data_IF_313983689769
#
_entry.id   IF_313983689769
#
_cell.length_a   1.000
_cell.length_b   1.000
_cell.length_c   1.000
_cell.angle_alpha   90.00
_cell.angle_beta   90.00
_cell.angle_gamma   90.00
#
_symmetry.space_group_name_H-M   'P 1'
#
loop_
_entity.id
_entity.type
_entity.pdbx_description
1 polymer ?
#
# COMPACT_ATOMS: atom_id res chain seq x y z
N UNK A 1 -52.23 14.92 -23.52
CA UNK A 1 -52.85 14.17 -23.54
C UNK A 1 -53.16 13.68 -25.21
N UNK A 2 -53.12 12.63 -24.72
CA UNK A 2 -53.85 11.31 -25.91
C UNK A 2 -52.57 9.92 -24.82
N UNK A 3 -53.31 8.96 -24.68
CA UNK A 3 -52.91 7.70 -23.64
C UNK A 3 -51.97 6.38 -24.41
N UNK A 4 -50.33 6.95 -23.74
CA UNK A 4 -49.64 5.32 -24.15
C UNK A 4 -50.32 3.97 -23.88
N UNK A 5 -50.68 3.01 -24.49
CA UNK A 5 -51.00 1.73 -24.46
C UNK A 5 -49.86 0.62 -23.44
N UNK A 6 -50.51 -0.05 -22.59
CA UNK A 6 -49.77 -0.89 -21.35
C UNK A 6 -49.59 -2.30 -22.06
N UNK A 7 -48.66 -2.84 -22.22
CA UNK A 7 -48.56 -4.12 -23.01
C UNK A 7 -48.55 -5.65 -21.84
N UNK A 8 -49.71 -6.20 -22.40
CA UNK A 8 -50.16 -7.52 -21.58
C UNK A 8 -48.94 -8.64 -21.55
N UNK A 9 -48.66 -8.99 -20.37
CA UNK A 9 -47.70 -10.07 -19.80
C UNK A 9 -48.27 -11.41 -20.36
N UNK A 10 -48.35 -12.17 -21.35
CA UNK A 10 -48.97 -13.54 -21.01
C UNK A 10 -47.89 -14.12 -20.14
N UNK A 11 -48.30 -14.69 -19.40
CA UNK A 11 -47.58 -15.85 -18.30
C UNK A 11 -48.45 -16.83 -18.74
N UNK A 12 -47.84 -18.08 -18.85
CA UNK A 12 -48.38 -19.50 -19.51
C UNK A 12 -47.56 -20.22 -17.97
N UNK A 13 -48.12 -20.74 -17.21
CA UNK A 13 -47.41 -22.05 -16.17
C UNK A 13 -48.12 -21.96 -14.84
N UNK A 14 -49.48 -21.89 -14.45
CA UNK A 14 -50.25 -22.78 -13.36
C UNK A 14 -49.63 -24.07 -13.30
N UNK A 15 -48.94 -24.39 -12.19
CA UNK A 15 -49.16 -25.56 -11.74
C UNK A 15 -49.26 -25.77 -10.16
N UNK A 16 -50.55 -26.07 -9.76
CA UNK A 16 -51.36 -26.29 -8.82
C UNK A 16 -50.54 -27.58 -7.96
N UNK A 17 -49.80 -27.50 -6.61
CA UNK A 17 -50.32 -27.62 -5.32
C UNK A 17 -49.98 -26.88 -4.26
N UNK A 18 -50.66 -28.09 -3.22
CA UNK A 18 -50.72 -27.39 -1.73
C UNK A 18 -51.03 -26.55 -0.72
N UNK A 19 -52.15 -26.30 -0.42
CA UNK A 19 -52.63 -26.01 1.01
C UNK A 19 -51.73 -25.22 2.00
N UNK A 20 -52.36 -24.49 2.30
CA UNK A 20 -52.93 -23.75 3.79
C UNK A 20 -53.27 -22.57 3.74
N UNK A 21 -54.58 -22.68 4.60
CA UNK A 21 -54.41 -21.27 5.85
C UNK A 21 -53.77 -20.43 5.94
N UNK A 22 -54.61 -18.77 6.20
CA UNK A 22 -55.74 -18.19 7.15
C UNK A 22 -55.51 -17.32 6.53
N UNK A 23 -57.09 -16.35 6.32
CA UNK A 23 -57.97 -15.62 7.04
C UNK A 23 -56.85 -14.22 7.72
N UNK A 24 -58.06 -12.99 7.32
CA UNK A 24 -58.03 -12.03 7.82
C UNK A 24 -57.90 -10.74 7.14
N UNK A 25 -58.76 -9.68 6.68
CA UNK A 25 -58.73 -8.02 6.72
C UNK A 25 -58.52 -7.47 5.61
N UNK A 26 -59.54 -6.68 4.82
CA UNK A 26 -60.38 -5.63 4.26
C UNK A 26 -59.29 -4.81 4.48
N UNK A 27 -59.32 -3.90 2.87
CA UNK A 27 -59.12 -2.59 2.35
C UNK A 27 -59.08 -1.46 2.88
N UNK A 28 -58.18 -0.51 2.82
CA UNK A 28 -58.19 0.79 2.74
C UNK A 28 -57.47 1.00 1.66
N UNK A 29 -57.89 1.94 0.61
CA UNK A 29 -57.47 3.64 0.26
C UNK A 29 -56.21 3.09 -0.95
N UNK A 30 -56.47 2.98 -2.32
CA UNK A 30 -55.73 3.56 -3.00
C UNK A 30 -55.16 4.99 -3.27
N UNK A 31 -54.09 5.67 -3.22
CA UNK A 31 -53.46 6.85 -3.18
C UNK A 31 -52.96 6.79 -4.92
N UNK A 32 -53.51 7.22 -5.23
CA UNK A 32 -53.07 7.86 -7.26
C UNK A 32 -51.48 8.40 -7.01
N UNK A 33 -50.69 7.91 -6.96
CA UNK A 33 -49.25 8.84 -6.62
C UNK A 33 -48.31 7.55 -7.62
N UNK A 34 -48.19 6.79 -8.10
CA UNK A 34 -47.00 6.02 -8.60
C UNK A 34 -46.49 6.14 -9.74
N UNK A 35 -46.62 7.10 -11.15
CA UNK A 35 -46.14 7.39 -12.00
C UNK A 35 -44.94 8.11 -11.74
N UNK A 36 -44.67 9.03 -11.30
CA UNK A 36 -43.61 10.36 -11.33
C UNK A 36 -42.56 9.62 -10.33
N UNK A 37 -42.71 8.85 -9.60
CA UNK A 37 -41.71 8.06 -8.27
C UNK A 37 -40.72 6.90 -9.33
N UNK A 38 -41.21 6.08 -10.45
CA UNK A 38 -40.15 5.22 -10.87
C UNK A 38 -39.27 6.17 -11.64
N UNK A 39 -39.97 6.84 -12.57
CA UNK A 39 -39.28 8.01 -13.72
C UNK A 39 -37.84 9.02 -12.71
N UNK A 40 -38.34 9.32 -11.50
CA UNK A 40 -37.14 10.03 -10.92
C UNK A 40 -36.06 8.73 -10.31
N UNK A 41 -36.67 7.70 -9.50
CA UNK A 41 -35.98 6.77 -9.62
C UNK A 41 -34.95 6.37 -10.39
N UNK A 42 -35.25 5.98 -11.67
CA UNK A 42 -34.31 5.79 -12.74
C UNK A 42 -33.52 6.97 -13.19
N UNK A 43 -34.01 8.01 -12.84
CA UNK A 43 -32.73 9.45 -13.01
C UNK A 43 -31.99 9.54 -11.86
N UNK A 44 -32.42 8.97 -11.07
CA UNK A 44 -31.13 8.93 -10.09
C UNK A 44 -30.49 8.07 -9.85
N UNK A 45 -30.86 6.67 -10.42
CA UNK A 45 -29.82 5.54 -10.75
C UNK A 45 -28.49 6.20 -11.78
N UNK A 46 -28.62 6.83 -12.79
CA UNK A 46 -28.06 7.39 -13.93
C UNK A 46 -27.38 8.56 -13.26
N UNK A 47 -27.55 9.41 -12.20
CA UNK A 47 -27.08 10.50 -11.69
C UNK A 47 -25.56 10.50 -9.95
N UNK A 48 -25.30 9.17 -10.05
CA UNK A 48 -23.89 8.85 -9.36
C UNK A 48 -23.37 8.52 -10.47
N UNK A 49 -22.47 8.91 -11.14
CA UNK A 49 -21.31 9.09 -11.61
C UNK A 49 -20.00 9.39 -10.32
N UNK A 50 -19.92 7.82 -9.83
CA UNK A 50 -19.15 8.22 -8.61
C UNK A 50 -18.25 8.61 -8.52
N UNK A 51 -17.48 9.53 -7.57
CA UNK A 51 -16.14 9.82 -7.47
C UNK A 51 -15.40 9.20 -7.85
N UNK A 52 -15.04 7.28 -7.56
CA UNK A 52 -14.42 6.43 -7.95
C UNK A 52 -14.22 6.36 -9.84
N UNK A 53 -15.44 6.28 -10.33
CA UNK A 53 -15.55 6.30 -12.04
C UNK A 53 -14.63 7.35 -12.77
N UNK A 54 -15.29 8.61 -12.03
CA UNK A 54 -14.34 9.61 -12.68
C UNK A 54 -12.95 9.75 -12.78
N UNK A 55 -12.36 9.37 -11.80
CA UNK A 55 -11.08 9.03 -11.19
C UNK A 55 -10.64 7.82 -12.13
N UNK A 56 -11.18 6.44 -12.32
CA UNK A 56 -10.62 5.53 -12.80
C UNK A 56 -10.33 5.88 -14.46
N UNK A 57 -11.69 6.29 -15.07
CA UNK A 57 -11.33 7.37 -16.39
C UNK A 57 -10.06 8.16 -16.48
N UNK A 58 -9.59 8.89 -15.13
CA UNK A 58 -8.47 9.67 -15.58
C UNK A 58 -7.34 9.24 -15.20
N UNK A 59 -7.08 8.28 -14.31
CA UNK A 59 -6.04 7.14 -14.32
C UNK A 59 -5.77 6.31 -15.72
N UNK A 60 -6.89 5.89 -16.10
CA UNK A 60 -6.62 5.43 -18.02
C UNK A 60 -6.13 5.95 -18.46
N UNK A 61 -6.64 7.30 -18.63
CA UNK A 61 -5.95 8.33 -19.37
C UNK A 61 -4.69 8.88 -19.17
N UNK A 62 -4.31 8.80 -18.25
CA UNK A 62 -3.01 9.42 -17.74
C UNK A 62 -1.95 8.53 -17.07
N UNK A 63 -2.44 7.42 -17.34
CA UNK A 63 -1.54 6.01 -16.77
C UNK A 63 -0.07 6.15 -16.99
N UNK A 64 0.69 6.64 -17.78
CA UNK A 64 1.68 6.95 -17.65
C UNK A 64 2.61 8.15 -17.03
N UNK A 65 1.71 9.24 -16.49
CA UNK A 65 2.19 10.24 -16.03
C UNK A 65 1.84 9.87 -14.48
N UNK A 66 0.80 8.75 -14.01
CA UNK A 66 0.65 8.40 -12.96
C UNK A 66 1.79 7.15 -12.39
N UNK A 67 2.38 6.71 -13.25
CA UNK A 67 3.25 5.76 -13.09
C UNK A 67 4.80 6.67 -13.09
N UNK A 68 5.23 7.55 -13.87
CA UNK A 68 6.00 8.10 -13.19
C UNK A 68 6.21 8.87 -12.20
N UNK A 69 5.30 9.50 -12.12
CA UNK A 69 5.51 10.17 -10.63
C UNK A 69 5.44 9.17 -9.32
N UNK A 70 4.86 8.07 -9.43
CA UNK A 70 5.25 6.89 -8.36
C UNK A 70 6.74 6.77 -8.32
N UNK A 71 7.57 6.69 -9.84
CA UNK A 71 8.76 6.05 -9.85
C UNK A 71 9.20 7.15 -9.29
N UNK A 72 9.25 8.27 -9.19
CA UNK A 72 9.59 9.95 -8.61
C UNK A 72 9.54 9.76 -7.51
N UNK A 73 8.77 9.17 -6.57
CA UNK A 73 8.28 9.48 -5.35
C UNK A 73 9.11 8.74 -4.70
N UNK A 74 9.14 7.07 -5.56
CA UNK A 74 10.19 6.18 -5.36
C UNK A 74 11.97 6.64 -5.08
N UNK A 75 12.02 6.99 -5.87
CA UNK A 75 13.46 7.03 -6.22
C UNK A 75 14.14 8.43 -5.65
N UNK A 76 12.84 9.51 -5.13
CA UNK A 76 13.18 10.87 -4.10
C UNK A 76 13.35 10.00 -2.94
N UNK A 77 12.22 9.31 -2.64
CA UNK A 77 12.07 8.80 -1.41
C UNK A 77 13.66 8.21 -1.07
N UNK A 78 13.78 6.90 -1.87
CA UNK A 78 15.44 6.38 -1.82
C UNK A 78 16.20 7.48 -1.95
N UNK A 79 16.60 8.25 -2.24
CA UNK A 79 17.57 8.98 -1.94
C UNK A 79 17.64 10.08 -0.79
N UNK A 80 16.20 10.41 -0.08
CA UNK A 80 16.25 11.24 0.80
C UNK A 80 16.56 9.94 1.88
N UNK A 81 15.86 8.79 1.91
CA UNK A 81 16.32 7.59 3.30
C UNK A 81 17.18 7.46 3.05
N UNK A 82 18.12 7.70 2.02
CA UNK A 82 19.59 7.76 2.04
C UNK A 82 20.48 8.58 2.68
N UNK A 83 20.55 9.80 2.32
CA UNK A 83 20.53 10.87 2.58
C UNK A 83 20.57 11.54 3.91
N UNK A 84 18.90 11.51 4.34
CA UNK A 84 18.50 11.88 5.63
C UNK A 84 17.91 10.57 6.41
N UNK A 85 18.04 9.55 6.22
CA UNK A 85 17.37 8.35 7.14
C UNK A 85 18.28 8.17 8.35
N UNK A 86 17.60 8.00 9.58
CA UNK A 86 18.00 7.22 10.65
C UNK A 86 18.42 5.72 10.89
N UNK A 87 18.77 5.48 11.86
CA UNK A 87 19.64 4.42 12.02
C UNK A 87 18.21 3.22 12.75
N UNK A 88 18.59 2.17 12.39
CA UNK A 88 17.32 1.29 13.19
C UNK A 88 18.22 0.76 14.20
N UNK A 89 17.16 0.60 16.27
CA UNK A 89 17.92 0.16 16.97
C UNK A 89 17.47 -1.23 17.06
N UNK A 90 18.59 -1.94 17.86
CA UNK A 90 18.37 -3.05 18.17
C UNK A 90 18.21 -3.28 20.23
N UNK A 91 18.13 -2.14 20.52
CA UNK A 91 18.32 -1.70 22.11
C UNK A 91 16.04 -2.12 22.04
N UNK A 92 16.13 -3.74 23.20
CA UNK A 92 15.01 -3.59 23.69
C UNK A 92 14.67 -2.77 25.03
N UNK A 93 13.74 -1.82 25.05
CA UNK A 93 14.00 -1.45 26.02
C UNK A 93 12.52 -1.50 26.88
N UNK A 94 12.38 -1.67 28.19
CA UNK A 94 11.48 -1.75 28.83
C UNK A 94 11.04 -0.83 29.90
N UNK A 95 11.30 0.26 29.74
CA UNK A 95 11.07 1.77 30.73
C UNK A 95 9.87 1.53 31.59
N UNK A 96 10.24 1.57 32.91
CA UNK A 96 9.61 1.79 34.39
C UNK A 96 10.18 0.42 34.58
N UNK A 97 10.53 -0.93 33.69
CA UNK A 97 10.69 -1.79 34.62
C UNK A 97 12.19 -2.12 36.03
N UNK A 98 12.35 -2.75 36.80
CA UNK A 98 13.22 -3.21 37.70
C UNK A 98 14.17 -3.09 37.04
N UNK A 99 14.46 -4.01 36.36
CA UNK A 99 15.47 -4.95 35.51
C UNK A 99 16.26 -4.00 34.05
N UNK A 100 15.45 -3.17 33.49
CA UNK A 100 15.69 -1.72 32.92
C UNK A 100 16.71 -0.91 34.06
N UNK A 101 16.09 -0.37 35.23
CA UNK A 101 16.97 0.44 35.97
C UNK A 101 17.94 -0.01 36.62
N UNK A 102 18.46 -1.68 36.58
CA UNK A 102 19.53 -2.23 37.35
C UNK A 102 20.52 -2.16 35.95
N UNK A 103 20.13 -2.35 34.53
CA UNK A 103 21.12 -2.33 33.04
C UNK A 103 21.45 -0.59 33.12
N UNK A 104 20.37 0.31 33.55
CA UNK A 104 20.70 1.92 33.64
C UNK A 104 21.69 1.71 34.26
N UNK A 105 21.69 1.34 35.55
CA UNK A 105 23.10 1.50 36.78
C UNK A 105 24.23 1.35 36.24
N UNK A 106 24.39 -0.27 35.81
CA UNK A 106 25.43 -0.98 35.00
C UNK A 106 26.36 -0.26 34.19
N UNK A 107 25.73 0.48 33.31
CA UNK A 107 25.97 1.43 32.29
C UNK A 107 26.52 2.83 32.70
N UNK A 108 25.73 3.12 34.07
CA UNK A 108 26.36 3.98 34.81
C UNK A 108 27.65 4.20 35.63
N UNK A 109 27.40 3.14 36.06
CA UNK A 109 28.72 2.75 37.48
C UNK A 109 29.72 1.43 36.70
N UNK A 110 29.62 0.92 35.98
CA UNK A 110 30.52 -0.14 35.54
C UNK A 110 30.45 -0.05 33.92
N UNK A 111 30.53 0.78 33.46
CA UNK A 111 30.93 1.17 31.65
C UNK A 111 31.59 -0.13 31.35
N UNK A 112 33.08 0.08 31.66
CA UNK A 112 33.78 -1.54 31.72
C UNK A 112 33.15 -2.87 31.18
N UNK A 113 32.11 -3.02 32.05
CA UNK A 113 31.29 -4.43 32.30
C UNK A 113 30.38 -4.09 31.25
N UNK A 114 29.57 -3.05 30.89
CA UNK A 114 28.40 -2.77 30.24
C UNK A 114 28.58 -3.10 28.76
N UNK A 115 29.39 -3.00 28.46
CA UNK A 115 29.72 -3.69 26.30
C UNK A 115 29.57 -4.91 26.44
N UNK A 116 29.16 -4.82 25.12
CA UNK A 116 29.32 -7.04 24.19
C UNK A 116 30.08 -7.68 24.89
N UNK A 117 30.18 -8.76 24.76
CA UNK A 117 30.99 -10.19 25.31
C UNK A 117 31.02 -10.81 24.03
N UNK A 118 32.23 -10.81 23.54
CA UNK A 118 32.49 -12.29 22.88
C UNK A 118 33.38 -13.01 23.63
N UNK A 119 32.96 -14.62 23.28
CA UNK A 119 34.02 -15.47 24.05
C UNK A 119 35.02 -15.87 22.61
N UNK A 120 36.40 -16.38 23.03
CA UNK A 120 36.79 -17.26 22.37
C UNK A 120 37.19 -18.15 23.10
N UNK A 121 37.25 -19.28 22.58
CA UNK A 121 37.11 -20.77 22.73
C UNK A 121 38.74 -21.07 21.97
N UNK A 122 39.67 -21.58 22.88
CA UNK A 122 40.95 -22.56 22.60
C UNK A 122 40.93 -23.81 22.66
N UNK A 123 41.13 -25.12 22.48
CA UNK A 123 40.96 -26.08 22.29
C UNK A 123 42.15 -26.67 21.70
N UNK A 124 43.28 -27.10 22.77
CA UNK A 124 44.60 -27.71 23.28
C UNK A 124 44.40 -29.58 23.52
N UNK A 125 44.06 -30.29 22.70
CA UNK A 125 44.21 -31.43 23.02
C UNK A 125 45.29 -31.89 23.81
N UNK A 126 46.56 -31.45 23.69
CA UNK A 126 47.90 -32.10 24.55
C UNK A 126 47.87 -30.84 25.61
N UNK A 127 47.20 -30.11 26.04
CA UNK A 127 46.50 -29.48 27.05
C UNK A 127 47.46 -28.05 26.75
N UNK A 128 46.78 -27.18 27.66
CA UNK A 128 46.48 -25.77 27.19
C UNK A 128 48.34 -24.61 27.92
N UNK A 129 48.73 -25.75 28.98
CA UNK A 129 49.73 -25.00 29.76
C UNK A 129 50.52 -24.80 28.92
N UNK A 130 50.70 -25.88 27.96
CA UNK A 130 51.75 -25.79 26.75
C UNK A 130 51.63 -24.95 25.41
N UNK A 131 50.46 -24.38 25.43
CA UNK A 131 50.15 -23.40 24.23
C UNK A 131 49.83 -21.95 24.84
N UNK A 132 50.10 -21.86 26.35
CA UNK A 132 49.76 -20.31 26.35
C UNK A 132 50.68 -19.19 25.57
N UNK A 133 51.45 -19.57 25.43
CA UNK A 133 52.04 -18.39 24.83
C UNK A 133 51.64 -17.95 23.61
N UNK A 134 50.81 -19.23 22.77
CA UNK A 134 50.46 -19.28 21.59
C UNK A 134 49.10 -18.22 21.85
N UNK A 135 48.49 -18.60 22.68
CA UNK A 135 47.13 -18.10 23.61
C UNK A 135 47.15 -16.29 23.69
N UNK A 136 48.39 -16.04 24.22
CA UNK A 136 48.40 -15.02 24.67
C UNK A 136 48.94 -13.96 23.27
N UNK A 137 49.54 -14.34 22.44
CA UNK A 137 49.91 -13.92 21.33
C UNK A 137 48.93 -13.64 20.58
N UNK A 138 47.82 -14.49 20.76
CA UNK A 138 46.48 -14.15 19.54
C UNK A 138 45.71 -13.20 20.34
N UNK A 139 45.58 -13.08 21.33
CA UNK A 139 44.75 -11.86 22.10
C UNK A 139 45.51 -10.88 22.36
N UNK A 140 47.01 -10.48 22.11
CA UNK A 140 47.61 -9.85 21.87
C UNK A 140 47.51 -8.63 20.27
N UNK A 141 47.18 -9.75 18.98
CA UNK A 141 47.14 -9.71 18.11
C UNK A 141 45.88 -8.87 17.79
N UNK A 142 44.40 -9.47 19.05
CA UNK A 142 43.42 -9.12 18.61
C UNK A 142 43.06 -8.13 19.18
N UNK A 143 43.89 -7.43 20.51
CA UNK A 143 43.72 -6.18 20.74
C UNK A 143 44.62 -4.74 19.89
N UNK A 144 45.27 -5.92 19.27
CA UNK A 144 46.26 -4.29 18.71
C UNK A 144 45.03 -4.27 17.01
N UNK A 145 44.78 -4.96 16.97
CA UNK A 145 44.40 -5.33 15.21
C UNK A 145 42.90 -4.44 15.55
N UNK A 146 42.72 -4.34 16.62
CA UNK A 146 40.62 -4.37 16.59
C UNK A 146 40.42 -3.14 17.52
N UNK A 147 40.30 -2.11 17.28
CA UNK A 147 40.27 -0.65 17.76
C UNK A 147 38.96 -0.43 18.92
N UNK A 148 38.39 -1.36 18.83
CA UNK A 148 37.01 -1.23 19.59
C UNK A 148 37.29 -2.24 20.69
N UNK A 149 37.93 -2.97 21.17
CA UNK A 149 37.77 -3.96 22.57
C UNK A 149 38.77 -2.70 23.16
N UNK A 150 37.84 -3.12 24.51
CA UNK A 150 37.71 -2.06 25.58
C UNK A 150 38.54 -2.75 26.59
N UNK A 151 38.47 -4.46 27.19
CA UNK A 151 39.39 -5.01 27.70
C UNK A 151 38.99 -6.50 27.32
N UNK A 152 40.13 -7.57 27.33
CA UNK A 152 40.56 -8.77 27.44
C UNK A 152 40.70 -9.56 28.27
N UNK A 153 39.51 -10.44 28.70
CA UNK A 153 40.00 -11.33 29.88
C UNK A 153 40.71 -12.55 29.73
N UNK A 154 42.05 -12.87 30.09
CA UNK A 154 43.07 -14.22 29.68
C UNK A 154 42.03 -14.98 30.27
N UNK A 155 42.43 -16.15 29.89
CA UNK A 155 41.86 -17.36 30.49
C UNK A 155 42.79 -18.58 31.97
N UNK A 156 44.20 -17.39 31.71
CA UNK A 156 44.97 -18.04 33.18
C UNK A 156 44.84 -16.85 34.08
N UNK A 157 43.93 -15.51 33.65
CA UNK A 157 43.82 -14.90 35.27
C UNK A 157 43.02 -15.04 36.10
N UNK A 158 42.21 -15.69 35.73
CA UNK A 158 40.53 -16.23 36.70
C UNK A 158 40.56 -17.74 36.96
N UNK A 159 40.24 -18.05 37.88
CA UNK A 159 39.95 -19.48 38.26
C UNK A 159 38.47 -19.87 37.27
N UNK A 160 38.31 -20.79 37.04
CA UNK A 160 37.24 -21.62 36.11
C UNK A 160 36.85 -21.10 34.65
N UNK A 161 37.95 -20.69 34.12
CA UNK A 161 37.96 -20.15 32.27
C UNK A 161 38.90 -21.17 31.53
N UNK A 162 39.33 -22.48 31.98
CA UNK A 162 40.18 -23.63 31.95
C UNK A 162 39.31 -24.73 32.22
N UNK A 163 38.91 -25.34 31.45
CA UNK A 163 38.49 -26.62 31.94
C UNK A 163 38.76 -27.40 32.55
N UNK A 164 38.27 -28.57 33.45
CA UNK A 164 38.97 -29.78 34.44
C UNK A 164 39.77 -30.62 34.15
N UNK A 165 39.93 -30.64 32.39
CA UNK A 165 40.80 -31.58 31.67
C UNK A 165 42.23 -31.09 31.16
N UNK A 166 42.08 -29.72 31.60
CA UNK A 166 43.45 -28.65 30.62
C UNK A 166 43.34 -28.54 29.77
N UNK A 167 42.17 -29.22 28.26
CA UNK A 167 42.33 -28.96 27.41
C UNK A 167 41.25 -27.95 26.89
N UNK A 168 40.61 -27.30 27.55
CA UNK A 168 40.12 -25.74 26.58
C UNK A 168 40.17 -25.02 28.12
N UNK A 169 40.36 -23.86 27.04
CA UNK A 169 40.17 -22.58 27.40
C UNK A 169 39.41 -21.38 27.26
N UNK A 170 39.00 -20.44 27.74
CA UNK A 170 37.67 -19.19 27.41
C UNK A 170 38.74 -18.12 27.69
N UNK A 171 38.47 -17.74 26.78
CA UNK A 171 39.24 -15.97 27.08
C UNK A 171 37.90 -15.17 26.74
N UNK A 172 37.99 -14.26 27.14
CA UNK A 172 36.29 -12.76 27.47
C UNK A 172 37.12 -11.34 26.66
N UNK A 173 36.32 -11.35 25.01
CA UNK A 173 36.62 -10.43 24.23
C UNK A 173 35.21 -9.24 24.94
N UNK A 174 35.85 -7.74 25.69
CA UNK A 174 34.80 -7.03 25.78
C UNK A 174 35.06 -5.83 24.94
N UNK A 175 33.67 -5.47 24.10
CA UNK A 175 33.68 -4.38 23.29
C UNK A 175 33.19 -3.06 23.88
N UNK A 176 33.49 -1.82 23.54
CA UNK A 176 33.01 -0.64 23.69
C UNK A 176 31.71 -0.11 23.42
N UNK A 177 31.14 -1.02 23.01
CA UNK A 177 29.85 -1.12 22.26
C UNK A 177 28.84 -2.03 22.88
N UNK A 178 27.78 -2.05 23.00
CA UNK A 178 27.01 -3.04 23.27
C UNK A 178 26.57 -4.22 22.21
N UNK A 179 26.46 -5.36 22.08
CA UNK A 179 27.14 -7.03 21.45
C UNK A 179 26.36 -6.60 20.00
N UNK A 180 25.01 -6.22 19.97
CA UNK A 180 24.28 -5.70 19.06
C UNK A 180 24.89 -4.55 18.52
N UNK A 181 25.49 -3.59 18.39
CA UNK A 181 26.06 -2.53 17.87
C UNK A 181 27.72 -2.67 17.56
N UNK A 182 27.93 -4.12 17.64
CA UNK A 182 29.46 -3.91 17.34
C UNK A 182 29.51 -4.21 15.40
N UNK A 183 30.39 -3.49 14.71
CA UNK A 183 30.36 -3.45 13.34
C UNK A 183 30.32 -5.11 12.96
N UNK A 184 29.60 -5.47 11.46
CA UNK A 184 29.68 -6.46 11.18
C UNK A 184 31.00 -6.46 10.66
N UNK A 185 31.80 -5.62 9.75
CA UNK A 185 33.54 -5.99 9.69
C UNK A 185 34.47 -6.23 11.37
N UNK A 186 33.42 -5.34 12.24
CA UNK A 186 34.81 -5.92 13.59
C UNK A 186 34.53 -7.23 13.73
N UNK A 187 33.45 -7.69 13.79
CA UNK A 187 33.00 -9.15 14.43
C UNK A 187 33.66 -10.25 13.15
N UNK A 188 33.53 -10.20 11.81
CA UNK A 188 34.24 -11.00 10.91
C UNK A 188 35.62 -10.61 10.70
N UNK A 189 36.19 -9.74 11.57
CA UNK A 189 37.85 -9.26 11.32
C UNK A 189 38.18 -10.25 13.05
N UNK A 190 37.38 -10.60 13.69
CA UNK A 190 37.50 -11.28 14.85
C UNK A 190 37.64 -12.64 14.11
N UNK A 191 36.58 -12.68 13.61
CA UNK A 191 36.93 -14.40 12.92
C UNK A 191 37.92 -14.66 12.43
N UNK A 192 38.20 -13.87 11.70
CA UNK A 192 39.63 -14.26 10.69
C UNK A 192 40.82 -14.34 11.42
N UNK A 193 40.68 -13.25 12.25
CA UNK A 193 42.36 -13.39 13.20
C UNK A 193 41.89 -14.60 14.39
N UNK A 194 40.75 -15.07 14.76
CA UNK A 194 40.64 -16.62 15.32
C UNK A 194 40.97 -17.60 13.94
N UNK A 195 40.55 -17.66 12.93
CA UNK A 195 40.57 -18.66 12.33
C UNK A 195 42.21 -18.64 11.35
N UNK A 196 42.84 -17.35 11.62
CA UNK A 196 44.22 -17.43 10.68
C UNK A 196 44.87 -17.97 11.91
N UNK A 197 44.85 -18.14 13.31
CA UNK A 197 45.64 -18.78 14.45
C UNK A 197 45.26 -19.89 14.52
N UNK A 198 44.44 -20.90 14.02
CA UNK A 198 43.80 -22.10 14.12
C UNK A 198 44.80 -23.12 13.34
N UNK A 199 45.63 -24.18 13.86
CA UNK A 199 46.76 -24.91 13.18
C UNK A 199 46.16 -26.05 13.54
N UNK A 200 46.87 -27.51 13.22
CA UNK A 200 46.32 -28.79 13.70
C UNK A 200 46.93 -28.83 15.16
N UNK A 201 45.70 -29.68 15.51
CA UNK A 201 45.95 -29.47 17.66
C UNK A 201 46.26 -28.25 18.15
N UNK A 202 45.73 -26.77 17.69
CA UNK A 202 45.26 -25.78 18.39
C UNK A 202 44.23 -25.18 17.27
N UNK A 203 43.19 -25.44 18.07
CA UNK A 203 41.89 -25.06 17.31
C UNK A 203 41.36 -23.59 18.34
N UNK A 204 40.93 -22.48 17.70
CA UNK A 204 40.23 -21.64 18.03
C UNK A 204 38.92 -21.11 17.43
N UNK A 205 38.00 -20.90 17.91
CA UNK A 205 36.44 -20.73 17.94
C UNK A 205 35.92 -19.74 18.74
N UNK A 206 35.66 -18.43 18.26
CA UNK A 206 34.89 -17.50 18.15
C UNK A 206 33.37 -17.98 18.92
N UNK A 207 32.70 -16.90 19.52
CA UNK A 207 31.58 -17.07 19.77
C UNK A 207 31.11 -16.23 20.82
N UNK A 208 29.91 -16.35 21.49
CA UNK A 208 29.15 -15.32 22.52
C UNK A 208 28.13 -14.55 21.62
N UNK A 209 27.52 -13.41 22.37
CA UNK A 209 26.55 -13.12 21.72
C UNK A 209 26.92 -11.75 20.57
N UNK A 210 28.03 -11.59 20.53
CA UNK A 210 28.78 -10.44 19.28
C UNK A 210 28.76 -11.63 18.30
N UNK A 211 29.37 -12.31 18.20
CA UNK A 211 29.04 -13.45 17.01
C UNK A 211 27.91 -13.93 16.45
N UNK A 212 27.03 -14.59 17.70
CA UNK A 212 25.99 -14.43 17.18
C UNK A 212 25.19 -13.85 16.64
N UNK A 213 25.11 -12.42 16.90
CA UNK A 213 24.44 -11.38 16.09
C UNK A 213 25.18 -11.36 14.24
N UNK A 214 26.14 -11.27 13.86
CA UNK A 214 26.84 -10.65 13.40
C UNK A 214 26.78 -12.17 12.28
N UNK A 215 26.77 -13.32 12.58
CA UNK A 215 26.65 -14.79 11.93
C UNK A 215 25.27 -14.87 11.24
N UNK A 216 24.26 -14.07 11.58
CA UNK A 216 22.66 -14.65 11.40
C UNK A 216 22.81 -13.55 10.32
N UNK A 217 22.82 -13.90 8.77
CA UNK A 217 22.67 -13.11 7.66
C UNK A 217 21.49 -12.41 8.21
N UNK A 218 22.17 -11.39 7.54
CA UNK A 218 20.64 -10.28 7.53
C UNK A 218 19.78 -10.11 5.98
N UNK A 219 20.42 -11.45 5.62
CA UNK A 219 19.59 -11.39 3.93
C UNK A 219 18.47 -12.32 4.39
N UNK A 220 17.19 -11.48 5.01
CA UNK A 220 16.22 -12.86 5.21
C UNK A 220 15.58 -13.67 4.03
N UNK A 221 14.90 -14.37 4.76
CA UNK A 221 13.86 -15.50 3.92
C UNK A 221 12.99 -14.95 3.46
N UNK A 222 12.39 -13.95 3.40
CA UNK A 222 11.83 -12.76 2.11
C UNK A 222 12.16 -13.41 0.97
N UNK A 223 12.96 -13.89 0.57
CA UNK A 223 13.88 -13.79 -1.18
C UNK A 223 13.23 -15.41 -1.26
N UNK A 224 13.12 -16.30 -0.71
CA UNK A 224 12.41 -17.29 -0.76
C UNK A 224 10.68 -17.07 -1.34
N UNK A 225 10.04 -16.48 -0.04
CA UNK A 225 9.04 -15.97 0.05
C UNK A 225 8.46 -15.58 -1.26
N UNK A 226 9.28 -14.25 -1.78
CA UNK A 226 8.77 -13.71 -2.99
C UNK A 226 9.18 -14.70 -4.18
N UNK A 227 10.00 -15.71 -4.26
CA UNK A 227 9.94 -16.54 -4.92
C UNK A 227 9.03 -17.50 -5.10
N UNK A 228 8.56 -17.90 -4.37
CA UNK A 228 7.06 -18.73 -4.17
C UNK A 228 5.92 -18.15 -4.57
N UNK A 229 5.70 -16.72 -3.87
CA UNK A 229 4.64 -16.01 -4.85
C UNK A 229 4.64 -16.06 -6.32
N UNK A 230 5.96 -15.78 -6.40
CA UNK A 230 6.18 -15.07 -8.13
C UNK A 230 5.38 -16.24 -8.48
N UNK A 231 5.67 -18.04 -8.53
CA UNK A 231 5.63 -19.24 -8.66
C UNK A 231 3.95 -19.76 -8.66
N UNK A 232 3.58 -18.99 -7.84
CA UNK A 232 2.19 -18.97 -7.30
C UNK A 232 1.28 -18.48 -8.17
N UNK A 233 1.55 -17.04 -8.30
CA UNK A 233 1.08 -16.33 -8.78
C UNK A 233 1.22 -16.30 -10.49
N UNK A 234 1.91 -17.15 -10.80
CA UNK A 234 2.20 -17.37 -12.44
C UNK A 234 1.21 -18.76 -12.61
N UNK A 235 1.09 -19.63 -11.64
CA UNK A 235 0.37 -21.02 -12.04
C UNK A 235 -1.27 -20.13 -11.65
N UNK A 236 -1.60 -19.38 -10.72
CA UNK A 236 -2.85 -18.85 -10.41
C UNK A 236 -3.32 -17.75 -11.76
N UNK A 237 -2.63 -17.16 -12.58
CA UNK A 237 -3.01 -16.26 -13.30
C UNK A 237 -2.37 -16.98 -14.72
N UNK A 238 -1.90 -17.88 -14.98
CA UNK A 238 -1.30 -18.24 -16.14
C UNK A 238 -0.30 -17.48 -17.39
N UNK A 239 -0.43 -15.77 -17.04
CA UNK A 239 0.51 -15.29 -17.75
C UNK A 239 1.14 -14.22 -16.93
N UNK A 240 2.91 -13.94 -17.48
CA UNK A 240 4.14 -13.43 -16.59
C UNK A 240 3.42 -11.94 -16.37
N UNK A 241 2.63 -11.20 -17.59
CA UNK A 241 2.05 -9.95 -17.09
C UNK A 241 1.39 -9.72 -16.15
N UNK A 242 -0.07 -10.68 -15.71
CA UNK A 242 -1.10 -10.81 -15.09
C UNK A 242 -0.31 -10.73 -13.61
N UNK A 243 0.66 -11.89 -13.28
CA UNK A 243 1.32 -11.73 -12.14
C UNK A 243 2.50 -10.86 -11.82
N UNK A 244 2.77 -10.23 -12.64
CA UNK A 244 4.05 -9.11 -12.72
C UNK A 244 3.08 -7.82 -11.74
N UNK A 245 1.95 -7.69 -12.47
CA UNK A 245 1.19 -6.09 -12.05
C UNK A 245 0.83 -6.45 -10.43
N UNK A 246 0.57 -7.47 -9.54
CA UNK A 246 0.26 -7.47 -8.52
C UNK A 246 1.62 -7.86 -7.69
N UNK A 247 2.68 -8.27 -7.62
CA UNK A 247 4.40 -7.90 -7.17
C UNK A 247 4.79 -6.94 -7.63
N UNK A 248 5.04 -6.05 -8.57
CA UNK A 248 5.07 -4.24 -8.93
C UNK A 248 4.76 -3.70 -8.17
N UNK A 249 3.23 -3.49 -8.00
CA UNK A 249 2.54 -3.16 -6.97
C UNK A 249 3.00 -3.06 -5.34
N UNK A 250 3.06 -4.26 -5.03
CA UNK A 250 3.80 -4.51 -3.58
C UNK A 250 5.02 -3.81 -3.20
N UNK A 251 5.60 -3.98 -4.36
CA UNK A 251 7.28 -3.89 -4.21
C UNK A 251 7.37 -2.56 -4.65
N UNK A 252 6.51 -1.64 -4.93
CA UNK A 252 6.28 -0.20 -5.17
C UNK A 252 6.37 0.43 -3.63
N UNK A 253 5.24 0.39 -3.01
CA UNK A 253 4.84 0.40 -2.05
C UNK A 253 5.22 0.22 -0.85
N UNK A 254 6.07 -1.31 -0.93
CA UNK A 254 7.11 -1.63 -0.06
C UNK A 254 8.07 -0.43 0.01
N UNK A 255 8.83 -0.78 -1.24
CA UNK A 255 10.01 -0.05 -1.52
C UNK A 255 9.65 1.39 -0.72
N UNK A 256 8.74 2.37 -1.46
CA UNK A 256 8.08 3.53 -0.66
C UNK A 256 8.13 4.07 0.63
N UNK A 257 7.39 3.12 1.31
CA UNK A 257 7.13 2.37 2.51
C UNK A 257 8.28 2.28 3.30
N UNK A 258 9.18 1.46 3.27
CA UNK A 258 10.46 1.18 3.64
C UNK A 258 11.16 2.75 3.86
N UNK A 259 11.64 3.87 2.56
CA UNK A 259 12.21 4.86 2.51
C UNK A 259 11.43 6.11 3.83
N UNK A 260 10.35 5.65 3.58
CA UNK A 260 9.37 6.62 4.29
C UNK A 260 9.85 6.30 6.26
N UNK A 261 9.99 4.99 6.74
CA UNK A 261 10.32 4.70 7.87
C UNK A 261 12.02 4.93 7.88
N UNK A 262 12.22 4.73 7.37
CA UNK A 262 13.81 4.72 7.16
C UNK A 262 14.42 6.51 7.32
N UNK A 263 13.37 7.46 6.71
CA UNK A 263 13.51 8.38 7.34
C UNK A 263 12.91 8.83 8.49
N UNK A 264 11.76 8.20 8.84
CA UNK A 264 11.20 8.46 10.14
C UNK A 264 11.61 8.26 11.30
N UNK A 265 12.79 6.97 11.14
CA UNK A 265 13.98 6.74 11.81
C UNK A 265 14.95 7.64 12.12
N UNK A 266 15.12 8.82 12.08
CA UNK A 266 15.98 10.01 12.04
C UNK A 266 15.55 10.53 13.61
N UNK A 267 13.70 9.97 13.78
CA UNK A 267 13.15 10.63 14.93
C UNK A 267 12.46 9.89 15.62
N UNK A 268 12.55 8.71 15.25
CA UNK A 268 11.54 7.30 16.15
C UNK A 268 13.20 6.41 15.68
N UNK A 269 13.03 6.14 17.00
CA UNK A 269 13.95 4.53 17.21
C UNK A 269 12.97 3.11 16.81
N UNK A 270 13.01 3.07 15.30
CA UNK A 270 12.86 1.48 15.07
C UNK A 270 13.48 0.87 14.75
N UNK A 271 12.99 -0.92 15.53
CA UNK A 271 14.07 -1.70 15.95
C UNK A 271 13.84 -2.42 14.15
N UNK A 272 15.02 -3.07 14.27
CA UNK A 272 15.93 -3.58 13.27
C UNK A 272 15.23 -4.43 12.69
N UNK A 273 14.43 -4.88 13.20
CA UNK A 273 13.39 -6.52 12.49
C UNK A 273 11.80 -5.41 12.35
N UNK A 274 12.10 -3.72 12.38
CA UNK A 274 10.57 -3.21 11.70
C UNK A 274 10.49 -3.40 10.25
N UNK A 275 11.69 -3.64 9.67
CA UNK A 275 12.07 -3.68 8.27
C UNK A 275 11.37 -5.22 7.43
N UNK A 276 11.92 -6.19 7.82
CA UNK A 276 11.23 -7.15 7.78
C UNK A 276 9.94 -7.60 8.37
N UNK A 277 9.25 -6.91 9.05
CA UNK A 277 7.78 -6.64 9.63
C UNK A 277 6.79 -6.05 8.09
N UNK A 278 8.03 -4.43 7.79
CA UNK A 278 7.22 -4.15 7.08
C UNK A 278 7.06 -4.80 5.69
N UNK A 279 8.02 -5.97 5.68
CA UNK A 279 8.21 -6.85 3.88
C UNK A 279 7.22 -7.52 4.05
N UNK A 280 7.03 -8.35 4.98
CA UNK A 280 6.04 -9.49 4.98
C UNK A 280 4.58 -8.97 5.23
N UNK A 281 4.16 -7.98 5.81
CA UNK A 281 3.05 -7.10 5.94
C UNK A 281 2.98 -6.91 4.27
N UNK A 282 3.57 -5.63 3.54
CA UNK A 282 3.39 -4.83 2.53
C UNK A 282 3.65 -6.08 1.53
N UNK A 283 4.53 -6.94 1.44
CA UNK A 283 4.42 -7.99 0.29
C UNK A 283 2.91 -8.99 0.60
N UNK A 284 2.66 -9.30 1.76
CA UNK A 284 0.99 -9.98 1.63
C UNK A 284 0.24 -8.88 1.09
N UNK A 285 -0.03 -8.01 1.92
CA UNK A 285 -0.97 -7.10 1.72
C UNK A 285 -0.98 -6.12 0.53
N UNK A 286 -0.22 -6.43 0.12
CA UNK A 286 -0.07 -5.88 -1.73
C UNK A 286 -0.43 -6.39 -2.71
N UNK A 287 -0.10 -8.36 -2.64
CA UNK A 287 0.27 -8.69 -3.14
C UNK A 287 -1.14 -9.22 -3.38
N UNK A 288 -2.46 -9.30 -2.08
CA UNK A 288 -3.62 -9.66 -2.16
C UNK A 288 -4.62 -8.30 -2.75
N UNK A 289 -4.44 -7.46 -2.12
CA UNK A 289 -5.09 -6.73 -2.56
C UNK A 289 -5.13 -6.22 -4.34
N UNK A 290 -3.95 -6.23 -4.78
CA UNK A 290 -3.95 -6.25 -6.19
C UNK A 290 -4.11 -7.37 -6.96
N UNK A 291 -4.40 -8.91 -6.24
CA UNK A 291 -4.79 -9.75 -6.43
C UNK A 291 -6.52 -9.48 -6.71
N UNK A 292 -7.17 -9.30 -5.57
CA UNK A 292 -8.49 -8.80 -5.82
C UNK A 292 -9.20 -7.83 -7.31
N UNK A 293 -8.15 -6.97 -7.28
CA UNK A 293 -8.45 -5.77 -8.45
C UNK A 293 -8.35 -6.36 -9.99
N UNK A 294 -7.26 -6.99 -9.94
CA UNK A 294 -6.42 -7.87 -11.18
C UNK A 294 -7.45 -8.98 -11.36
N UNK A 295 -8.22 -9.54 -10.76
CA UNK A 295 -9.24 -10.85 -10.68
C UNK A 295 -10.67 -10.27 -11.16
N UNK A 296 -10.74 -8.95 -10.82
CA UNK A 296 -12.15 -8.46 -11.24
C UNK A 296 -12.08 -7.46 -12.46
N UNK A 297 -10.80 -6.80 -12.49
CA UNK A 297 -10.58 -6.07 -14.06
C UNK A 297 -10.31 -7.32 -15.18
N UNK A 298 -10.08 -8.93 -14.30
CA UNK A 298 -10.04 -9.88 -15.60
C UNK A 298 -11.26 -10.46 -16.03
N UNK A 299 -12.08 -10.36 -14.56
CA UNK A 299 -13.98 -11.29 -15.18
C UNK A 299 -14.51 -9.78 -15.71
N UNK A 300 -13.93 -8.66 -15.94
CA UNK A 300 -14.61 -7.66 -16.87
C UNK A 300 -14.34 -7.57 -17.75
N UNK A 301 -13.07 -7.88 -18.55
CA UNK A 301 -12.48 -8.32 -19.76
C UNK A 301 -13.47 -9.43 -20.23
N UNK A 302 -13.08 -10.50 -19.93
CA UNK A 302 -13.89 -11.43 -20.05
C UNK A 302 -15.41 -11.55 -19.93
N UNK A 303 -15.85 -10.76 -19.60
CA UNK A 303 -17.39 -10.41 -19.86
C UNK A 303 -17.42 -9.70 -21.50
N UNK A 304 -16.42 -9.33 -21.84
CA UNK A 304 -16.16 -8.57 -22.83
C UNK A 304 -16.76 -6.91 -23.03
N UNK A 305 -16.64 -6.74 -21.54
CA UNK A 305 -16.62 -5.18 -21.38
C UNK A 305 -15.37 -4.80 -21.92
N UNK A 306 -14.95 -3.23 -22.36
CA UNK A 306 -13.64 -2.31 -22.72
C UNK A 306 -13.28 -2.44 -21.81
N UNK A 307 -11.64 -1.79 -22.42
CA UNK A 307 -10.76 -1.90 -21.00
C UNK A 307 -11.28 -0.70 -19.96
N UNK A 308 -11.34 0.39 -20.61
CA UNK A 308 -11.89 1.38 -19.65
C UNK A 308 -13.19 1.15 -18.64
N UNK A 309 -13.88 0.29 -19.69
CA UNK A 309 -15.41 0.27 -18.48
C UNK A 309 -14.86 -1.22 -17.29
N UNK A 310 -13.89 -2.02 -17.54
CA UNK A 310 -12.93 -3.01 -17.16
C UNK A 310 -12.28 -2.16 -15.74
N UNK A 311 -11.50 -0.98 -16.37
CA UNK A 311 -10.99 -0.62 -15.04
C UNK A 311 -11.79 0.14 -13.73
N UNK A 312 -12.95 0.64 -14.62
CA UNK A 312 -13.83 1.77 -13.66
C UNK A 312 -14.64 0.44 -12.81
N UNK A 313 -14.98 -0.78 -13.41
CA UNK A 313 -15.79 -1.91 -12.70
C UNK A 313 -14.82 -2.42 -11.43
N UNK A 314 -13.36 -2.69 -11.94
CA UNK A 314 -12.89 -3.55 -10.78
C UNK A 314 -12.08 -2.49 -9.64
N UNK A 315 -12.14 -1.35 -9.73
CA UNK A 315 -11.98 0.30 -8.99
C UNK A 315 -13.14 0.10 -8.42
N UNK A 316 -14.49 0.03 -8.67
CA UNK A 316 -15.71 0.70 -7.93
C UNK A 316 -16.01 -0.92 -7.12
N UNK A 317 -15.63 -1.55 -7.51
CA UNK A 317 -16.13 -2.83 -6.69
C UNK A 317 -14.64 -3.07 -5.45
N UNK A 318 -13.85 -4.09 -6.21
CA UNK A 318 -13.08 -4.41 -5.65
C UNK A 318 -12.22 -3.21 -4.82
N UNK A 319 -11.55 -2.27 -5.55
CA UNK A 319 -11.03 -0.85 -4.91
C UNK A 319 -11.95 -0.49 -4.02
N UNK A 320 -13.27 -0.64 -3.61
CA UNK A 320 -13.85 0.28 -2.07
C UNK A 320 -13.56 -0.85 -1.19
N UNK A 321 -13.51 -2.60 -1.36
CA UNK A 321 -13.59 -3.41 -0.70
C UNK A 321 -12.08 -3.22 0.31
N UNK A 322 -10.47 -3.61 -0.68
CA UNK A 322 -9.34 -2.82 -0.81
C UNK A 322 -9.11 -1.90 0.48
N UNK A 323 -9.73 -0.94 0.10
CA UNK A 323 -9.45 0.13 1.08
C UNK A 323 -10.48 -0.12 2.80
N UNK A 324 -11.63 -0.59 2.59
CA UNK A 324 -12.30 -0.92 3.60
C UNK A 324 -11.09 -1.90 4.44
N UNK A 325 -10.53 -2.85 3.48
CA UNK A 325 -10.09 -3.93 4.50
C UNK A 325 -8.80 -3.71 4.94
N UNK A 326 -7.83 -2.37 3.83
CA UNK A 326 -6.71 -2.15 4.53
C UNK A 326 -6.66 -0.76 5.65
N UNK A 327 -7.88 -0.01 5.84
CA UNK A 327 -7.91 0.81 7.20
C UNK A 327 -8.53 0.22 7.69
N UNK A 328 -9.33 -1.11 8.09
CA UNK A 328 -9.06 -2.31 9.22
C UNK A 328 -7.89 -2.90 9.90
N UNK A 329 -6.72 -3.32 8.79
CA UNK A 329 -5.52 -3.59 9.35
C UNK A 329 -4.84 -2.44 9.45
N UNK A 330 -5.10 -1.53 9.40
CA UNK A 330 -4.42 0.02 9.67
C UNK A 330 -5.12 -0.05 11.38
N UNK A 331 -6.24 0.05 12.13
CA UNK A 331 -6.75 0.80 12.98
C UNK A 331 -6.23 -0.52 13.34
N UNK A 332 -6.06 -2.20 12.93
CA UNK A 332 -5.46 -2.54 14.27
C UNK A 332 -4.44 -2.95 14.77
N UNK A 333 -3.48 -2.27 13.73
CA UNK A 333 -1.72 -1.77 13.99
C UNK A 333 -2.06 -0.81 15.72
N UNK A 334 -3.18 0.44 15.10
CA UNK A 334 -3.12 1.04 16.35
C UNK A 334 -3.53 0.36 17.72
N UNK A 335 -4.32 -0.68 17.59
CA UNK A 335 -4.11 -1.67 18.73
C UNK A 335 -3.03 -1.99 19.62
N UNK A 336 -1.99 -1.97 18.92
CA UNK A 336 -0.87 -2.19 19.44
C UNK A 336 -0.14 -1.16 20.58
N UNK A 337 -0.49 -0.08 20.26
CA UNK A 337 -0.43 0.87 20.99
C UNK A 337 -1.25 0.54 22.70
N UNK A 338 -2.29 0.16 22.35
CA UNK A 338 -2.39 -0.25 24.27
C UNK A 338 -1.48 -0.76 25.21
N UNK A 339 -0.69 -1.98 24.62
CA UNK A 339 0.30 -2.69 24.59
C UNK A 339 1.42 -1.93 26.30
N UNK A 340 1.85 -0.47 25.86
CA UNK A 340 2.26 0.86 26.45
C UNK A 340 3.51 0.49 26.53
N UNK A 341 4.23 -0.57 25.51
CA UNK A 341 5.62 -0.56 25.23
C UNK A 341 6.16 0.07 23.91
N UNK A 342 7.58 1.05 24.19
CA UNK A 342 7.32 1.48 22.71
C UNK A 342 8.02 1.18 21.91
N UNK A 343 8.65 0.17 21.68
CA UNK A 343 9.59 -0.86 20.68
C UNK A 343 8.12 -1.62 20.12
N UNK A 344 6.90 -1.47 20.44
CA UNK A 344 5.63 -2.25 19.91
C UNK A 344 5.27 -1.38 19.57
N UNK A 345 4.88 0.20 19.84
CA UNK A 345 4.27 1.13 19.48
C UNK A 345 5.35 1.51 18.09
N UNK A 346 6.45 1.65 17.84
CA UNK A 346 7.13 2.11 16.60
C UNK A 346 6.93 1.12 15.77
N UNK A 347 6.90 -0.24 16.21
CA UNK A 347 7.13 -1.47 14.87
C UNK A 347 5.31 -1.55 14.63
N UNK A 348 4.35 -1.12 15.47
CA UNK A 348 2.84 -0.96 14.72
C UNK A 348 2.94 0.29 13.98
N UNK A 349 3.54 1.51 14.06
CA UNK A 349 3.36 2.49 13.27
C UNK A 349 4.45 2.18 12.09
N UNK A 350 5.29 1.32 12.17
CA UNK A 350 5.96 0.90 11.01
C UNK A 350 4.98 -0.13 9.73
N UNK A 351 4.37 -0.89 10.68
CA UNK A 351 3.41 -1.51 9.77
C UNK A 351 2.29 -0.78 9.30
N UNK A 352 1.36 0.41 9.76
CA UNK A 352 0.64 0.80 9.60
C UNK A 352 1.14 2.01 8.61
N UNK A 353 1.94 2.60 8.64
CA UNK A 353 2.71 3.09 7.21
C UNK A 353 3.17 2.79 6.06
N UNK A 354 3.56 1.13 5.99
CA UNK A 354 3.30 0.56 4.88
C UNK A 354 2.45 0.08 4.23
N UNK A 355 1.63 -0.57 5.54
CA UNK A 355 -0.11 -0.64 4.81
C UNK A 355 -1.01 0.76 4.21
N UNK A 356 -0.82 1.93 4.78
CA UNK A 356 -1.27 3.14 4.32
C UNK A 356 -0.31 3.53 3.00
N UNK A 357 0.62 3.40 2.81
CA UNK A 357 1.62 3.79 1.78
C UNK A 357 1.36 2.60 0.55
N UNK A 358 0.98 1.42 1.21
CA UNK A 358 0.82 0.44 -0.36
C UNK A 358 -1.14 1.05 -0.45
N UNK A 359 -1.94 0.73 0.31
CA UNK A 359 -3.18 1.77 0.08
C UNK A 359 -2.77 3.19 -0.54
N UNK A 360 -2.26 4.25 -0.02
CA UNK A 360 -2.26 4.94 -1.07
C UNK A 360 -1.80 5.36 -2.58
N UNK A 361 -0.90 4.04 -2.58
CA UNK A 361 0.09 3.35 -4.00
C UNK A 361 -1.46 2.90 -4.85
N UNK A 362 -2.32 1.94 -4.12
CA UNK A 362 -2.94 1.45 -4.68
C UNK A 362 -3.93 3.11 -4.88
N UNK A 363 -4.34 3.79 -3.75
CA UNK A 363 -5.67 4.60 -3.90
C UNK A 363 -4.74 6.13 -4.31
N UNK A 364 -4.20 6.27 -4.77
CA UNK A 364 -3.92 7.51 -5.70
C UNK A 364 -3.25 7.16 -7.01
N UNK A 365 -2.96 5.87 -7.24
CA UNK A 365 -4.22 5.05 -8.48
C UNK A 365 -5.46 4.54 -8.10
N UNK A 366 -6.24 5.33 -7.08
CA UNK A 366 -7.63 5.68 -7.19
C UNK A 366 -7.93 7.07 -6.59
N UNK A 367 -6.92 8.10 -6.67
CA UNK A 367 -7.25 9.50 -5.60
C UNK A 367 -7.67 10.90 -6.18
N UNK A 368 -6.81 11.52 -6.64
CA UNK A 368 -6.40 12.67 -7.18
C UNK A 368 -8.13 12.96 -8.08
N UNK A 369 -8.74 13.66 -7.80
CA UNK A 369 -10.10 14.29 -8.13
C UNK A 369 -10.59 15.48 -8.02
N UNK A 370 -9.70 15.95 -7.31
CA UNK A 370 -9.78 17.53 -7.28
C UNK A 370 -9.45 18.49 -8.04
N UNK A 371 -8.58 18.16 -9.03
CA UNK A 371 -8.52 19.64 -10.01
C UNK A 371 -9.12 19.82 -10.92
N UNK A 372 -10.09 19.23 -11.47
CA UNK A 372 -10.53 18.73 -12.77
C UNK A 372 -12.52 19.27 -12.06
N UNK A 373 -12.62 19.74 -11.31
CA UNK A 373 -14.02 20.19 -11.07
C UNK A 373 -13.73 21.49 -11.57
N UNK A 374 -13.04 22.33 -11.81
CA UNK A 374 -13.11 23.68 -11.96
C UNK A 374 -13.10 24.00 -14.07
N UNK A 375 -12.58 23.10 -14.37
CA UNK A 375 -12.64 23.04 -15.95
C UNK A 375 -14.08 22.23 -16.38
N UNK A 376 -14.75 21.19 -16.10
CA UNK A 376 -16.08 20.40 -16.27
C UNK A 376 -17.35 21.49 -16.01
N UNK A 377 -17.10 22.35 -15.21
CA UNK A 377 -18.07 23.42 -15.03
C UNK A 377 -18.45 24.36 -16.06
N UNK A 378 -17.24 24.35 -16.47
CA UNK A 378 -17.48 25.95 -17.49
C UNK A 378 -17.47 25.33 -19.18
N UNK A 379 -17.33 24.00 -19.31
CA UNK A 379 -17.24 23.06 -20.64
C UNK A 379 -19.15 23.07 -20.70
N UNK A 380 -19.57 23.07 -19.59
CA UNK A 380 -20.83 22.48 -19.41
C UNK A 380 -21.93 23.57 -19.50
N UNK A 381 -21.23 24.55 -18.56
CA UNK A 381 -21.83 25.99 -18.74
C UNK A 381 -22.28 26.44 -20.71
N UNK A 382 -21.45 26.16 -21.14
CA UNK A 382 -21.29 26.73 -22.37
C UNK A 382 -22.13 26.06 -23.29
N UNK A 383 -22.05 24.65 -23.26
CA UNK A 383 -22.53 23.43 -24.16
C UNK A 383 -24.04 23.70 -24.02
N UNK A 384 -25.12 24.14 -22.42
CA UNK A 384 -25.97 24.05 -22.13
C UNK A 384 -26.57 25.76 -22.93
N UNK A 385 -25.45 26.38 -22.28
CA UNK A 385 -25.75 28.38 -23.48
C UNK A 385 -25.94 27.78 -25.00
N UNK A 386 -25.58 26.95 -25.38
CA UNK A 386 -25.06 26.97 -26.99
C UNK A 386 -26.54 26.07 -27.76
N UNK A 387 -27.33 25.41 -26.65
CA UNK A 387 -27.96 24.32 -26.90
C UNK A 387 -29.19 25.23 -26.63
N UNK A 388 -30.07 25.74 -25.76
CA UNK A 388 -30.50 27.31 -25.37
C UNK A 388 -30.72 28.19 -26.57
N UNK A 389 -29.78 28.72 -27.02
CA UNK A 389 -29.40 29.69 -28.27
C UNK A 389 -30.03 29.01 -29.72
N UNK A 390 -29.97 27.74 -30.16
CA UNK A 390 -30.25 26.69 -30.99
C UNK A 390 -31.56 26.92 -30.51
N UNK A 391 -32.39 26.25 -29.95
CA UNK A 391 -33.34 26.30 -29.42
C UNK A 391 -34.49 27.35 -29.31
N UNK A 392 -33.88 28.67 -29.20
CA UNK A 392 -34.69 29.96 -29.31
C UNK A 392 -34.79 30.14 -30.84
N UNK A 393 -33.37 30.24 -31.76
CA UNK A 393 -33.53 30.31 -32.95
C UNK A 393 -34.71 29.75 -33.44
N UNK A 394 -34.77 27.91 -33.27
CA UNK A 394 -35.51 27.46 -33.89
C UNK A 394 -37.21 27.54 -34.19
N UNK A 395 -36.93 28.24 -32.83
CA UNK A 395 -38.36 28.18 -32.48
C UNK A 395 -39.22 30.17 -33.44
N UNK A 396 -38.30 30.78 -32.88
CA UNK A 396 -38.55 32.04 -34.14
C UNK A 396 -38.34 32.04 -35.01
N UNK A 397 -37.60 30.54 -35.84
CA UNK A 397 -38.22 30.64 -37.40
C UNK A 397 -39.36 30.05 -37.81
N UNK A 398 -39.77 28.79 -36.60
CA UNK A 398 -41.04 28.47 -36.81
C UNK A 398 -42.49 29.53 -36.75
N UNK A 399 -41.91 30.53 -36.10
CA UNK A 399 -43.35 31.95 -35.48
C UNK A 399 -43.38 32.77 -36.93
N UNK A 400 -42.20 32.61 -37.78
CA UNK A 400 -41.94 33.67 -38.74
C UNK A 400 -42.00 32.91 -39.91
N UNK A 401 -41.96 31.57 -40.37
CA UNK A 401 -42.88 30.79 -41.14
C UNK A 401 -44.33 30.75 -40.95
N UNK A 402 -44.31 30.53 -40.31
CA UNK A 402 -46.43 30.26 -39.21
C UNK A 402 -46.66 31.91 -40.08
N UNK A 403 -45.97 32.96 -39.20
CA UNK A 403 -46.25 34.20 -40.16
C UNK A 403 -46.43 34.52 -41.66
N UNK A 404 -45.28 34.15 -42.11
CA UNK A 404 -45.77 34.00 -43.25
C UNK A 404 -46.48 33.50 -44.57
N UNK A 405 -46.75 32.12 -44.20
CA UNK A 405 -47.79 30.85 -44.28
C UNK A 405 -48.93 31.50 -44.29
N UNK A 406 -49.21 32.62 -43.15
CA UNK A 406 -50.63 32.96 -42.87
C UNK A 406 -51.51 33.42 -44.00
N UNK A 407 -52.63 33.04 -44.12
CA UNK A 407 -53.42 33.49 -45.09
C UNK A 407 -53.79 35.05 -45.43
N UNK A 408 -53.84 35.85 -44.44
CA UNK A 408 -53.74 37.59 -44.11
C UNK A 408 -52.31 38.03 -44.98
N UNK A 409 -50.99 37.48 -44.47
CA UNK A 409 -49.86 37.47 -45.65
C UNK A 409 -50.08 37.18 -46.75
N UNK A 410 -50.33 35.90 -47.20
CA UNK A 410 -50.68 35.85 -48.88
C UNK A 410 -51.58 36.58 -48.85
N UNK A 411 -52.59 37.07 -48.77
CA UNK A 411 -53.75 38.05 -49.56
C UNK A 411 -53.04 39.03 -49.23
N UNK A 412 -52.28 39.84 -48.04
CA UNK A 412 -51.71 41.42 -48.05
C UNK A 412 -50.86 41.50 -48.96
N UNK A 413 -49.37 40.18 -49.83
CA UNK A 413 -48.65 40.08 -50.70
C UNK A 413 -49.47 40.39 -51.50
N UNK A 414 -50.12 39.02 -51.84
CA UNK A 414 -50.84 39.36 -53.53
C UNK A 414 -51.48 40.26 -53.67
N UNK A 415 -52.07 41.09 -52.64
CA UNK A 415 -53.07 42.51 -53.01
C UNK A 415 -51.48 43.63 -53.22
N UNK A 416 -50.66 43.68 -52.68
CA UNK A 416 -50.01 45.07 -52.49
C UNK A 416 -48.90 44.45 -53.65
N UNK A 417 -48.04 43.87 -54.06
CA UNK A 417 -47.06 43.94 -55.04
C UNK A 417 -47.42 42.55 -56.22
N UNK A 418 -48.51 42.25 -56.23
CA UNK A 418 -48.55 41.26 -57.24
C UNK A 418 -50.03 41.82 -57.98
N UNK A 419 -50.74 42.50 -57.32
CA UNK A 419 -51.65 43.13 -57.41
C UNK A 419 -53.05 42.52 -58.05
N UNK A 420 -53.62 41.19 -57.16
CA UNK A 420 -54.41 40.63 -57.24
C UNK A 420 -55.39 40.68 -56.49
N UNK A 421 -56.83 40.47 -57.43
CA UNK A 421 -57.95 41.01 -56.66
C UNK A 421 -58.93 39.96 -56.61
N UNK A 422 -59.75 40.03 -55.57
CA UNK A 422 -60.47 38.88 -55.15
C UNK A 422 -61.99 38.61 -56.53
N UNK A 423 -62.46 37.82 -57.13
CA UNK A 423 -63.06 37.74 -58.19
C UNK A 423 -64.52 38.65 -57.29
N UNK A 424 -65.33 39.72 -58.25
CA UNK A 424 -65.93 40.80 -57.67
C UNK A 424 -65.46 41.73 -56.88
N UNK A 425 -63.98 42.22 -56.42
CA UNK A 425 -63.95 43.03 -55.91
C UNK A 425 -63.27 44.19 -57.11
N UNK A 426 -63.52 45.74 -56.90
CA UNK A 426 -63.36 46.28 -58.03
C UNK A 426 -61.87 47.28 -57.24
N UNK A 427 -60.49 46.83 -57.57
CA UNK A 427 -59.50 47.97 -57.12
C UNK A 427 -59.26 49.45 -57.70
N UNK A 428 -59.21 50.24 -56.83
CA UNK A 428 -58.87 51.52 -56.81
C UNK A 428 -57.79 51.58 -56.43
N UNK A 429 -56.87 52.23 -57.69
CA UNK A 429 -55.48 52.59 -57.12
C UNK A 429 -55.55 54.66 -56.95
N UNK A 430 -55.29 54.98 -55.83
CA UNK A 430 -55.07 55.66 -55.03
C UNK A 430 -53.78 56.41 -55.96
#
# INVERSE_FOLDING_TARGET
MLPCSIPTIHDPGVDRNRSSASHWILSRGTPAGTATGVCAMARQEARDVTVMERWARFVHRRKWLVLAAWLVILVAGAAAARAFGGEFQTEFRLPGSESQRANDLLKERFPAQAGGEADIVFEVPTGIDGARAQIEEVLARIRAEIPDVAAIESPFERPGYISPDGTIARAVVRFTFDADKVPHETAMQLIRLTEEAAQPGFTVEPGGRVIQFNEQAEFGSEIYGLIAAVFILLIAFGSVVAMGVPIGAALFGLGTGLALITIAARWVGFPDFSSQFAAMIGIGVGIDYSLLVVTRFREAIHAGKRVEEAVVEAVTTSGRAVMFAGIVVAIAFFGLFVIGLPFIATLATAGAVVVLVVLAYLAIRYVDGYASILRLRAEIARVEAEIAAIRERSRQLEEQIALITSDAYVERYAREQLGLVRPGETAYTV
#
